data_IF_658457179303
#
_entry.id   IF_658457179303
#
_cell.length_a   1.000
_cell.length_b   1.000
_cell.length_c   1.000
_cell.angle_alpha   90.00
_cell.angle_beta   90.00
_cell.angle_gamma   90.00
#
_symmetry.space_group_name_H-M   'P 1'
#
loop_
_entity.id
_entity.type
_entity.pdbx_description
1 polymer ?
#
# COMPACT_ATOMS: atom_id res chain seq x y z
N UNK A 1 -30.74 -15.16 -9.36
CA UNK A 1 -29.20 -15.17 -9.17
C UNK A 1 -29.22 -14.01 -10.18
N UNK A 2 -29.02 -12.38 -9.86
CA UNK A 2 -29.25 -11.70 -10.48
C UNK A 2 -27.88 -11.07 -11.45
N UNK A 3 -27.75 -10.81 -12.29
CA UNK A 3 -26.50 -10.30 -12.75
C UNK A 3 -25.86 -9.35 -12.09
N UNK A 4 -26.13 -8.58 -11.79
CA UNK A 4 -25.05 -8.00 -10.48
C UNK A 4 -23.89 -8.58 -9.56
N UNK A 5 -24.59 -9.81 -9.19
CA UNK A 5 -24.05 -10.75 -8.33
C UNK A 5 -23.03 -11.18 -9.16
N UNK A 6 -22.67 -11.32 -10.36
CA UNK A 6 -21.71 -12.02 -11.07
C UNK A 6 -20.45 -10.66 -11.59
N UNK A 7 -21.02 -10.02 -11.91
CA UNK A 7 -20.02 -8.26 -12.05
C UNK A 7 -19.01 -7.95 -10.83
N UNK A 8 -19.57 -7.89 -9.65
CA UNK A 8 -18.40 -7.50 -9.11
C UNK A 8 -17.16 -8.12 -8.29
N UNK A 9 -17.19 -9.59 -8.61
CA UNK A 9 -16.23 -10.39 -8.68
C UNK A 9 -14.96 -10.25 -9.72
N UNK A 10 -16.04 -9.88 -10.79
CA UNK A 10 -15.27 -9.70 -12.27
C UNK A 10 -14.46 -8.39 -12.34
N UNK A 11 -14.71 -7.37 -11.48
CA UNK A 11 -14.28 -5.84 -11.29
C UNK A 11 -12.84 -6.34 -10.24
N UNK A 12 -13.42 -6.69 -9.19
CA UNK A 12 -12.20 -6.99 -8.30
C UNK A 12 -10.92 -7.44 -8.85
N UNK A 13 -11.45 -8.96 -9.87
CA UNK A 13 -10.42 -9.79 -10.52
C UNK A 13 -9.30 -8.62 -11.65
N UNK A 14 -10.30 -7.94 -12.14
CA UNK A 14 -9.66 -7.04 -13.45
C UNK A 14 -8.65 -5.84 -12.37
N UNK A 15 -9.38 -5.36 -11.61
CA UNK A 15 -9.10 -4.15 -10.81
C UNK A 15 -7.28 -4.72 -10.00
N UNK A 16 -7.28 -6.22 -9.48
CA UNK A 16 -5.71 -6.64 -8.99
C UNK A 16 -5.24 -6.98 -9.86
N UNK A 17 -5.55 -7.37 -10.88
CA UNK A 17 -4.29 -7.68 -12.27
C UNK A 17 -3.83 -6.23 -11.94
N UNK A 18 -4.21 -5.38 -12.53
CA UNK A 18 -3.93 -3.87 -13.09
C UNK A 18 -3.28 -3.19 -11.66
N UNK A 19 -3.97 -3.23 -10.89
CA UNK A 19 -3.16 -2.94 -9.46
C UNK A 19 -1.35 -3.82 -9.52
N UNK A 20 -1.23 -4.78 -9.94
CA UNK A 20 -0.16 -5.71 -10.18
C UNK A 20 0.54 -4.92 -10.98
N UNK A 21 0.01 -4.54 -12.03
CA UNK A 21 0.72 -3.83 -13.40
C UNK A 21 1.37 -2.80 -13.24
N UNK A 22 0.75 -1.67 -12.35
CA UNK A 22 0.62 -0.66 -11.54
C UNK A 22 1.59 -0.30 -10.25
N UNK A 23 1.45 -1.23 -9.26
CA UNK A 23 2.34 -1.14 -8.76
C UNK A 23 3.59 -1.63 -9.17
N UNK A 24 4.28 -2.59 -10.13
CA UNK A 24 5.63 -3.00 -10.40
C UNK A 24 6.13 -1.85 -11.40
N UNK A 25 5.30 -0.90 -11.54
CA UNK A 25 5.36 0.39 -12.76
C UNK A 25 6.10 1.14 -11.08
N UNK A 26 5.09 1.54 -10.43
CA UNK A 26 5.54 2.28 -9.01
C UNK A 26 6.58 1.97 -8.68
N UNK A 27 7.20 0.55 -8.36
CA UNK A 27 8.40 0.01 -8.22
C UNK A 27 9.78 0.51 -8.30
N UNK A 28 9.38 0.54 -10.22
CA UNK A 28 10.35 0.97 -11.11
C UNK A 28 10.40 1.87 -10.89
N UNK A 29 9.62 3.12 -10.57
CA UNK A 29 9.77 4.45 -10.96
C UNK A 29 10.77 5.03 -9.31
N UNK A 30 10.10 3.97 -7.94
CA UNK A 30 10.64 4.74 -6.56
C UNK A 30 12.26 4.01 -6.85
N UNK A 31 12.60 3.62 -7.34
CA UNK A 31 14.39 2.64 -7.97
C UNK A 31 14.88 3.52 -8.85
N UNK A 32 13.97 4.05 -9.77
CA UNK A 32 14.91 5.07 -10.28
C UNK A 32 14.64 6.71 -10.08
N UNK A 33 14.07 6.84 -9.07
CA UNK A 33 14.01 8.18 -8.17
C UNK A 33 15.48 8.05 -7.30
N UNK A 34 15.32 6.72 -6.34
CA UNK A 34 16.52 6.27 -5.84
C UNK A 34 17.82 6.11 -6.85
N UNK A 35 17.90 6.44 -7.85
CA UNK A 35 19.09 6.41 -8.56
C UNK A 35 19.44 5.02 -8.40
N UNK A 36 18.74 3.72 -8.72
CA UNK A 36 19.21 2.44 -9.21
C UNK A 36 19.42 2.01 -7.82
N UNK A 37 19.43 2.84 -7.14
CA UNK A 37 19.99 2.58 -5.13
C UNK A 37 19.44 1.78 -4.57
N UNK A 38 19.28 0.56 -4.06
CA UNK A 38 18.25 0.30 -3.02
C UNK A 38 18.13 0.87 -1.47
N UNK A 39 19.44 1.14 -1.03
CA UNK A 39 19.86 1.75 -0.12
C UNK A 39 19.09 2.93 0.14
N UNK A 40 18.64 3.66 -0.62
CA UNK A 40 18.30 4.33 -0.62
C UNK A 40 16.61 4.66 -0.91
N UNK A 41 16.15 3.52 -1.45
CA UNK A 41 14.58 2.92 -1.36
C UNK A 41 14.10 2.46 0.07
N UNK A 42 15.35 1.25 1.09
CA UNK A 42 15.16 1.29 1.94
C UNK A 42 15.34 2.46 2.92
N UNK A 43 15.86 3.77 3.08
CA UNK A 43 15.73 4.51 3.56
C UNK A 43 15.66 5.91 3.15
N UNK A 44 13.79 6.33 2.69
CA UNK A 44 14.01 7.24 1.74
C UNK A 44 14.32 8.38 2.21
N UNK A 45 14.63 8.81 3.35
CA UNK A 45 15.01 10.10 3.43
C UNK A 45 15.98 10.39 3.04
N UNK A 46 16.81 9.39 2.35
CA UNK A 46 18.19 9.58 1.47
C UNK A 46 17.85 10.06 0.16
N UNK A 47 16.60 9.98 -0.54
CA UNK A 47 16.12 10.05 -1.21
C UNK A 47 16.37 11.78 -1.83
N UNK A 48 16.04 12.63 -1.19
CA UNK A 48 16.54 14.31 -1.37
C UNK A 48 17.93 14.17 -1.80
N UNK A 49 18.71 13.38 -1.75
CA UNK A 49 20.68 13.84 -2.29
C UNK A 49 20.54 13.09 -3.66
N UNK A 50 18.91 12.95 -4.26
CA UNK A 50 18.93 12.12 -5.61
C UNK A 50 19.16 13.25 -6.62
N UNK A 51 18.41 14.90 -5.89
CA UNK A 51 18.35 16.01 -7.07
C UNK A 51 16.88 16.30 -7.19
N UNK A 52 16.91 17.26 -7.22
CA UNK A 52 15.49 17.75 -8.35
C UNK A 52 15.22 17.15 -9.45
N UNK A 53 16.15 16.79 -10.19
CA UNK A 53 15.84 16.19 -11.46
C UNK A 53 15.39 14.80 -11.58
N UNK A 54 15.16 14.08 -10.49
CA UNK A 54 14.43 12.72 -10.07
C UNK A 54 13.00 12.93 -8.71
N UNK A 55 13.00 14.33 -8.97
CA UNK A 55 11.73 14.66 -7.69
C UNK A 55 10.36 14.18 -8.59
N UNK A 56 10.26 14.47 -10.02
CA UNK A 56 8.94 13.96 -10.65
C UNK A 56 9.14 12.20 -10.61
N UNK A 57 10.12 11.51 -10.81
CA UNK A 57 9.69 10.13 -10.89
C UNK A 57 9.71 9.84 -9.39
N UNK A 58 10.01 10.32 -8.51
CA UNK A 58 9.45 10.39 -6.93
C UNK A 58 7.96 10.70 -6.64
N UNK A 59 7.53 11.74 -7.07
CA UNK A 59 6.28 11.69 -7.34
C UNK A 59 5.06 10.75 -8.16
N UNK A 60 5.75 10.54 -9.06
CA UNK A 60 4.55 9.27 -9.80
C UNK A 60 4.98 8.07 -9.50
N UNK A 61 6.16 8.26 -9.13
CA UNK A 61 6.41 6.73 -8.10
C UNK A 61 5.13 6.56 -7.39
N UNK A 62 4.87 7.51 -6.36
CA UNK A 62 4.03 7.60 -5.00
C UNK A 62 2.70 7.75 -5.91
N UNK A 63 1.93 8.60 -6.77
CA UNK A 63 1.26 8.52 -7.56
C UNK A 63 0.87 6.86 -7.54
N UNK A 64 1.42 6.18 -8.82
CA UNK A 64 1.44 5.26 -8.96
C UNK A 64 0.94 3.70 -7.78
N UNK A 65 1.83 4.48 -6.82
CA UNK A 65 1.57 3.47 -5.81
C UNK A 65 0.01 3.73 -4.80
N UNK A 66 -0.21 4.56 -4.62
CA UNK A 66 -1.38 4.99 -4.35
C UNK A 66 -2.51 3.91 -5.19
N UNK A 67 -2.53 3.77 -6.33
CA UNK A 67 -3.18 3.07 -7.15
C UNK A 67 -2.83 1.42 -7.22
N UNK A 68 -1.74 1.07 -7.67
CA UNK A 68 -1.08 -0.06 -7.59
C UNK A 68 -1.14 -0.83 -6.02
N UNK A 69 -1.14 -0.16 -5.03
CA UNK A 69 -0.66 -0.78 -4.07
C UNK A 69 -2.29 -0.91 -2.79
N UNK A 70 -2.84 -0.07 -3.59
CA UNK A 70 -4.28 0.98 -2.41
C UNK A 70 -5.48 0.50 -3.46
N UNK A 71 -5.41 1.50 -3.86
CA UNK A 71 -7.25 2.00 -4.54
C UNK A 71 -7.84 0.87 -5.40
N UNK A 72 -6.97 0.25 -6.18
CA UNK A 72 -7.54 -0.39 -7.13
C UNK A 72 -7.78 -2.38 -6.25
N UNK A 73 -7.13 -2.32 -5.09
CA UNK A 73 -7.00 -3.61 -4.59
C UNK A 73 -8.64 -3.18 -3.63
N UNK A 74 -9.47 -2.12 -3.63
CA UNK A 74 -10.55 -1.70 -3.06
C UNK A 74 -11.60 -2.98 -3.22
N UNK A 75 -11.92 -3.00 -4.06
CA UNK A 75 -13.02 -4.27 -4.86
C UNK A 75 -12.85 -5.40 -4.05
N UNK A 76 -11.43 -5.58 -3.96
CA UNK A 76 -10.81 -7.35 -3.54
C UNK A 76 -11.19 -7.27 -2.05
N UNK A 77 -11.01 -6.12 -1.22
CA UNK A 77 -11.16 -5.86 -0.01
C UNK A 77 -13.04 -6.00 0.59
N UNK A 78 -13.52 -5.42 -0.47
CA UNK A 78 -15.09 -5.87 -0.25
C UNK A 78 -16.03 -6.62 -0.42
N UNK A 79 -15.19 -7.56 -1.74
CA UNK A 79 -15.82 -8.68 -2.24
C UNK A 79 -15.59 -9.95 -1.69
N UNK A 80 -14.23 -10.21 -1.61
CA UNK A 80 -13.35 -11.30 -0.85
C UNK A 80 -14.30 -11.99 0.00
N UNK A 81 -14.18 -11.01 1.89
CA UNK A 81 -14.82 -11.52 2.81
C UNK A 81 -16.22 -11.99 2.55
N UNK A 82 -16.97 -11.41 1.71
CA UNK A 82 -18.15 -11.17 1.55
C UNK A 82 -18.82 -12.52 1.06
N UNK A 83 -18.04 -12.93 0.03
CA UNK A 83 -18.04 -14.54 -0.50
C UNK A 83 -17.62 -15.95 0.38
N UNK A 84 -16.89 -15.52 1.28
CA UNK A 84 -16.39 -16.34 2.32
C UNK A 84 -17.24 -16.49 3.04
N UNK A 85 -18.04 -15.32 3.89
CA UNK A 85 -18.41 -15.35 4.94
C UNK A 85 -19.94 -16.16 4.57
N UNK A 86 -20.65 -16.94 5.71
CA UNK A 86 -21.72 -17.39 5.84
C UNK A 86 -22.83 -15.96 5.72
N UNK A 87 -23.97 -16.03 4.71
CA UNK A 87 -25.05 -14.92 4.94
C UNK A 87 -25.60 -14.70 6.49
N UNK A 88 -25.19 -13.32 6.93
CA UNK A 88 -25.71 -12.58 8.46
C UNK A 88 -24.57 -12.67 9.29
N UNK A 89 -23.20 -13.33 8.94
CA UNK A 89 -21.85 -12.90 9.72
C UNK A 89 -21.58 -11.93 9.36
N UNK A 90 -21.58 -10.79 10.37
CA UNK A 90 -21.19 -9.67 10.53
C UNK A 90 -19.44 -9.71 9.86
N UNK A 91 -18.28 -10.72 10.68
CA UNK A 91 -17.05 -10.63 10.17
C UNK A 91 -16.53 -10.09 8.48
N UNK A 92 -17.84 -10.08 7.70
CA UNK A 92 -17.25 -9.75 6.74
C UNK A 92 -17.22 -8.18 6.46
N UNK A 93 -18.14 -7.75 7.01
CA UNK A 93 -17.78 -6.15 7.24
C UNK A 93 -16.91 -5.72 7.95
N UNK A 94 -16.41 -6.37 9.42
CA UNK A 94 -15.34 -5.71 10.09
C UNK A 94 -14.24 -6.02 9.07
N UNK A 95 -14.05 -7.01 7.97
CA UNK A 95 -12.80 -7.42 7.51
C UNK A 95 -12.51 -6.54 6.29
N UNK A 96 -14.00 -6.51 5.53
CA UNK A 96 -13.92 -5.45 4.59
C UNK A 96 -13.21 -3.92 4.68
N UNK A 97 -13.80 -3.81 5.71
CA UNK A 97 -13.79 -2.00 6.59
C UNK A 97 -12.10 -2.14 7.02
N UNK A 98 -11.66 -3.38 7.43
CA UNK A 98 -10.30 -3.43 7.64
C UNK A 98 -9.12 -3.38 6.41
N UNK A 99 -10.09 -3.97 5.27
CA UNK A 99 -9.12 -3.77 3.44
C UNK A 99 -9.71 -2.70 3.39
N UNK A 100 -10.21 -1.79 3.32
CA UNK A 100 -10.12 -0.35 3.18
C UNK A 100 -9.82 0.64 4.27
N UNK A 101 -9.40 0.36 4.82
CA UNK A 101 -8.52 1.40 6.02
C UNK A 101 -7.54 0.97 5.63
N UNK A 102 -6.69 -0.08 5.58
CA UNK A 102 -5.36 -0.24 4.58
C UNK A 102 -4.70 0.68 3.62
N UNK A 103 -6.47 0.29 2.30
CA UNK A 103 -6.37 1.32 1.11
C UNK A 103 -6.21 2.43 1.37
N UNK A 104 -6.94 3.03 2.39
CA UNK A 104 -6.87 4.83 2.80
C UNK A 104 -5.88 5.48 3.29
N UNK A 105 -5.47 4.63 4.26
CA UNK A 105 -4.03 5.08 4.88
C UNK A 105 -2.52 5.09 3.43
N UNK A 106 -2.73 4.30 3.22
CA UNK A 106 -1.56 4.02 2.19
C UNK A 106 -1.65 4.73 1.41
N UNK A 107 -2.98 5.02 0.69
CA UNK A 107 -3.05 6.02 -0.64
C UNK A 107 -3.30 8.20 -0.20
N UNK A 108 -3.56 8.08 1.25
CA UNK A 108 -3.07 9.29 1.83
C UNK A 108 -1.70 9.40 2.56
N UNK A 109 -0.53 8.51 2.48
CA UNK A 109 0.56 8.44 2.98
C UNK A 109 1.58 9.02 1.21
N UNK A 110 1.09 7.59 0.67
CA UNK A 110 1.32 8.03 -0.92
C UNK A 110 0.97 9.68 -1.46
N UNK A 111 0.08 10.04 -1.40
CA UNK A 111 -0.27 11.61 -1.99
C UNK A 111 0.41 12.50 -1.21
N UNK A 112 0.81 12.23 0.18
CA UNK A 112 1.97 13.15 0.93
C UNK A 112 2.99 13.40 0.50
N UNK A 113 3.33 11.72 0.41
CA UNK A 113 5.09 11.58 -0.52
C UNK A 113 4.77 12.57 -2.08
N UNK A 114 3.80 12.46 -2.61
CA UNK A 114 3.95 12.99 -3.96
C UNK A 114 3.80 14.58 -3.81
N UNK A 115 3.12 14.79 -3.04
CA UNK A 115 2.82 16.38 -2.97
C UNK A 115 4.25 17.33 -2.38
N UNK A 116 4.68 16.89 -1.04
CA UNK A 116 5.73 17.50 -0.59
C UNK A 116 7.25 16.85 -1.11
N UNK A 117 7.75 15.99 -1.62
CA UNK A 117 8.93 15.27 -2.01
C UNK A 117 9.39 16.61 -2.93
N UNK A 118 8.88 16.89 -3.90
CA UNK A 118 9.10 17.50 -5.21
C UNK A 118 9.69 19.15 -5.32
N UNK A 119 8.56 20.01 -4.09
CA UNK A 119 8.79 21.15 -3.71
C UNK A 119 10.12 21.01 -2.37
N UNK A 120 10.17 20.20 -1.86
CA UNK A 120 11.25 19.83 -1.03
C UNK A 120 12.62 19.25 -1.37
N UNK A 121 12.80 18.67 -2.26
CA UNK A 121 14.22 18.39 -2.83
C UNK A 121 14.58 19.47 -3.73
N UNK A 122 13.61 20.39 -4.94
CA UNK A 122 13.78 21.72 -4.74
C UNK A 122 14.63 22.61 -4.36
N UNK A 123 13.79 22.82 -3.32
CA UNK A 123 14.30 23.79 -2.07
C UNK A 123 15.97 23.43 -1.51
N UNK A 124 16.06 21.89 -1.24
CA UNK A 124 17.35 21.39 -0.97
C UNK A 124 18.50 21.95 -1.75
N UNK A 125 18.39 21.93 -3.52
CA UNK A 125 19.29 21.67 -3.92
C UNK A 125 20.07 23.70 -4.46
N UNK A 126 18.72 24.51 -3.56
CA UNK A 126 19.08 25.62 -3.13
C UNK A 126 19.88 26.54 -2.00
N UNK A 127 20.10 24.94 -1.22
CA UNK A 127 20.41 24.90 0.07
C UNK A 127 19.92 25.60 0.82
N UNK A 128 18.36 25.48 0.99
CA UNK A 128 17.61 25.46 1.98
C UNK A 128 18.09 24.55 3.36
N UNK A 129 18.84 25.16 4.61
CA UNK A 129 18.95 24.16 5.55
C UNK A 129 17.69 23.43 5.93
N UNK A 130 16.15 23.80 5.76
CA UNK A 130 15.30 23.62 6.33
C UNK A 130 14.73 22.25 5.46
N UNK A 131 15.05 22.39 4.28
CA UNK A 131 14.30 21.44 3.43
C UNK A 131 14.70 19.68 3.71
N UNK A 132 15.91 19.82 4.23
CA UNK A 132 16.36 18.34 4.23
C UNK A 132 16.10 17.56 5.73
N UNK A 133 15.82 18.21 7.03
CA UNK A 133 15.17 18.34 8.29
C UNK A 133 13.77 17.98 7.55
N UNK A 134 12.92 18.77 7.23
CA UNK A 134 11.48 18.95 6.32
C UNK A 134 11.03 17.73 5.47
N UNK A 135 12.05 17.11 4.71
CA UNK A 135 11.75 15.76 3.98
C UNK A 135 12.06 14.39 4.56
N UNK A 136 13.36 14.60 5.53
CA UNK A 136 13.35 13.08 6.23
C UNK A 136 11.94 13.12 7.95
N UNK A 137 11.66 14.07 7.71
CA UNK A 137 10.35 14.18 8.65
C UNK A 137 9.34 13.86 7.99
N UNK A 138 8.62 13.74 6.60
CA UNK A 138 8.02 13.39 5.93
C UNK A 138 7.92 11.71 5.37
N UNK A 139 9.20 12.18 4.98
CA UNK A 139 9.71 10.53 4.25
C UNK A 139 9.68 9.67 5.21
N UNK A 140 9.92 9.59 7.15
CA UNK A 140 10.24 8.78 8.06
C UNK A 140 8.59 8.80 8.27
N UNK A 141 7.93 9.97 8.63
CA UNK A 141 6.20 9.74 8.72
C UNK A 141 5.63 8.60 8.14
N UNK A 142 5.81 8.87 6.66
CA UNK A 142 5.49 8.11 5.64
C UNK A 142 5.70 6.48 5.65
N UNK A 143 7.02 5.93 5.68
CA UNK A 143 7.56 4.79 5.58
C UNK A 143 7.53 4.32 6.54
N UNK A 144 7.97 4.86 8.26
CA UNK A 144 7.54 4.03 9.20
C UNK A 144 6.48 3.92 9.55
N UNK A 145 5.83 5.61 9.77
CA UNK A 145 4.62 5.78 10.57
C UNK A 145 3.59 4.86 9.99
N UNK A 146 3.04 5.14 8.77
CA UNK A 146 1.86 4.85 8.08
C UNK A 146 2.79 3.60 7.42
N UNK A 147 3.13 3.69 6.32
CA UNK A 147 3.33 2.47 5.40
C UNK A 147 4.01 1.20 5.95
N UNK A 148 4.75 0.77 7.48
CA UNK A 148 5.24 0.09 8.00
C UNK A 148 4.18 -0.58 9.08
N UNK A 149 3.51 0.58 9.74
CA UNK A 149 3.04 0.83 11.45
C UNK A 149 1.21 0.59 11.18
N UNK A 150 1.06 2.14 10.72
CA UNK A 150 -0.46 2.22 10.43
C UNK A 150 -1.01 1.53 9.70
N UNK A 151 -0.59 1.30 8.77
CA UNK A 151 -1.58 0.77 7.30
C UNK A 151 -1.29 -1.24 7.83
N UNK A 152 -0.26 -1.49 7.88
CA UNK A 152 -0.07 -3.02 7.71
C UNK A 152 -0.96 -3.50 9.27
N UNK A 153 -1.58 -2.98 10.33
CA UNK A 153 -2.16 -3.48 11.03
C UNK A 153 -3.57 -3.78 10.72
N UNK A 154 -4.26 -2.84 10.03
CA UNK A 154 -5.62 -3.43 9.10
C UNK A 154 -5.49 -4.75 7.95
N UNK A 155 -4.42 -3.99 7.06
CA UNK A 155 -4.14 -5.73 6.27
C UNK A 155 -3.88 -7.32 6.80
N UNK A 156 -3.16 -7.13 8.35
CA UNK A 156 -2.78 -8.10 8.16
C UNK A 156 -4.23 -8.64 9.77
N UNK A 157 -5.28 -7.77 9.76
CA UNK A 157 -6.58 -8.28 10.32
C UNK A 157 -7.21 -9.08 8.95
N UNK A 158 -7.50 -8.24 8.02
CA UNK A 158 -8.09 -8.39 6.97
C UNK A 158 -7.28 -9.72 6.44
N UNK A 159 -6.28 -9.87 6.29
CA UNK A 159 -4.81 -11.21 5.81
C UNK A 159 -5.45 -12.32 6.58
N UNK A 160 -5.27 -12.15 7.91
CA UNK A 160 -5.63 -13.05 8.65
C UNK A 160 -6.84 -13.59 8.68
N UNK A 161 -8.41 -12.87 8.91
CA UNK A 161 -9.41 -13.02 9.05
C UNK A 161 -9.77 -13.93 7.58
N UNK A 162 -9.50 -13.12 6.40
CA UNK A 162 -9.80 -14.06 5.25
C UNK A 162 -9.13 -15.07 5.34
N UNK A 163 -7.64 -15.29 5.71
CA UNK A 163 -7.16 -16.41 5.54
C UNK A 163 -7.84 -17.62 6.27
N UNK A 164 -8.00 -17.31 7.34
CA UNK A 164 -8.83 -18.23 8.53
C UNK A 164 -10.19 -18.68 7.71
N UNK A 165 -10.94 -18.07 7.00
CA UNK A 165 -11.97 -17.97 6.23
C UNK A 165 -12.03 -19.25 5.27
N UNK A 166 -11.03 -18.66 4.49
CA UNK A 166 -10.31 -19.88 3.46
C UNK A 166 -9.92 -21.66 3.91
N UNK A 167 -9.67 -21.08 4.92
CA UNK A 167 -8.85 -22.45 5.63
C UNK A 167 -9.97 -23.65 5.59
N UNK A 168 -10.98 -23.24 5.90
CA UNK A 168 -12.48 -23.88 5.67
C UNK A 168 -12.70 -25.15 4.57
N UNK A 169 -12.25 -24.62 3.39
CA UNK A 169 -12.07 -24.76 2.20
C UNK A 169 -10.54 -25.24 1.66
N UNK A 170 -9.78 -24.40 1.72
CA UNK A 170 -8.49 -24.74 0.95
C UNK A 170 -7.37 -24.38 1.78
N UNK A 171 -6.62 -25.68 2.43
CA UNK A 171 -6.20 -25.38 4.41
C UNK A 171 -4.62 -24.59 3.64
N UNK A 172 -4.12 -24.90 2.28
CA UNK A 172 -2.61 -24.25 1.80
C UNK A 172 -2.81 -22.98 1.53
N UNK A 173 -3.94 -22.40 0.81
CA UNK A 173 -4.13 -20.76 0.72
C UNK A 173 -4.53 -19.89 2.04
N UNK A 174 -5.59 -20.52 2.97
CA UNK A 174 -6.09 -20.11 3.84
C UNK A 174 -4.70 -19.84 5.18
N UNK A 175 -3.84 -21.02 5.31
CA UNK A 175 -2.41 -20.60 5.76
C UNK A 175 -1.77 -19.87 5.35
N UNK A 176 -1.56 -19.83 4.07
CA UNK A 176 -0.33 -18.56 3.04
C UNK A 176 -0.94 -17.05 3.95
N UNK A 177 -2.38 -16.92 3.63
CA UNK A 177 -3.15 -15.79 3.80
C UNK A 177 -3.02 -15.49 5.53
N UNK A 178 -2.93 -16.23 6.64
CA UNK A 178 -2.55 -16.16 7.64
C UNK A 178 -0.99 -15.58 8.32
N UNK A 179 -0.51 -16.43 7.58
CA UNK A 179 0.97 -16.18 7.82
C UNK A 179 1.44 -14.99 6.88
N UNK A 180 0.90 -14.40 6.25
CA UNK A 180 1.27 -13.13 5.36
C UNK A 180 1.01 -12.25 6.64
N UNK A 181 -0.22 -12.09 7.08
CA UNK A 181 -1.08 -11.43 7.67
C UNK A 181 0.03 -10.88 9.18
N UNK A 182 0.32 -12.31 9.64
CA UNK A 182 0.72 -12.51 10.85
C UNK A 182 2.34 -12.08 10.78
N UNK A 183 2.73 -11.98 10.19
CA UNK A 183 4.17 -11.49 9.22
C UNK A 183 4.45 -10.46 9.68
N UNK A 184 3.18 -9.62 8.39
CA UNK A 184 3.32 -8.24 8.29
C UNK A 184 3.25 -7.86 9.86
N UNK A 185 1.89 -8.01 10.51
CA UNK A 185 1.60 -7.73 12.19
C UNK A 185 3.23 -7.38 12.59
N UNK A 186 3.94 -8.69 12.76
CA UNK A 186 5.24 -8.69 13.51
C UNK A 186 6.41 -7.30 13.12
N UNK A 187 6.13 -7.88 11.69
CA UNK A 187 7.66 -6.57 11.06
C UNK A 187 6.54 -5.06 11.51
N UNK A 188 5.60 -5.01 11.85
CA UNK A 188 5.20 -3.46 12.06
C UNK A 188 5.76 -3.16 13.88
N UNK A 189 5.82 -4.02 14.78
CA UNK A 189 6.02 -4.10 15.71
C UNK A 189 7.88 -3.68 16.01
N UNK A 190 8.43 -3.69 14.96
CA UNK A 190 9.87 -3.30 15.30
C UNK A 190 10.08 -2.07 14.25
#
# INVERSE_FOLDING_TARGET
MSERETTLPRIAGFCTILAAIVGAISAVLFLAAADWRFDRVLRPALMISAGSSRAQLLRWGALTDMFGYYLLLVPLFVCFPRELSRPRDGIAHVLGAAGVMYASFGALAAVVLASAAPPLMSAYERSDAGAKLAFRIVADAVATGVWQTLEVIPLGAWAIGTGLLVRTRRHALGFVGVSLGATALTASAI
#
